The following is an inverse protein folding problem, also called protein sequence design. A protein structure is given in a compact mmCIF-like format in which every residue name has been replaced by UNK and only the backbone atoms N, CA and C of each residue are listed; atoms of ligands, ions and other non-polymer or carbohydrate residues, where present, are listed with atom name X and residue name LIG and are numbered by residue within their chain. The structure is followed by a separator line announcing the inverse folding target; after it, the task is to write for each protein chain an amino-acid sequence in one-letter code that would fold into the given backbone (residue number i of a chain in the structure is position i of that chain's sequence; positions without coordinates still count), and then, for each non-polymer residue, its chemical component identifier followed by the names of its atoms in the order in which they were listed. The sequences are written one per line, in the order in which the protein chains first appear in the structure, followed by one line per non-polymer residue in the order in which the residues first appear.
data_IF_250676643793
#
_entry.id   IF_250676643793
#
_cell.length_a   1.000
_cell.length_b   1.000
_cell.length_c   1.000
_cell.angle_alpha   90.00
_cell.angle_beta   90.00
_cell.angle_gamma   90.00
#
_symmetry.space_group_name_H-M   'P 1'
#
loop_
_entity.id
_entity.type
_entity.pdbx_description
1 polymer ?
#
# COMPACT_ATOMS: atom_id res chain seq x y z
N UNK A 1 -15.61 -11.71 8.95
CA UNK A 1 -16.47 -11.11 7.66
C UNK A 1 -15.10 -10.45 6.93
N UNK A 2 -14.51 -11.50 6.13
CA UNK A 2 -13.53 -11.47 5.30
C UNK A 2 -13.65 -10.55 4.13
N UNK A 3 -14.43 -8.82 4.13
CA UNK A 3 -13.89 -8.41 3.47
C UNK A 3 -12.93 -7.45 2.89
N UNK A 4 -12.37 -7.71 1.72
CA UNK A 4 -11.34 -6.73 1.67
C UNK A 4 -11.50 -5.29 0.98
N UNK A 5 -10.70 -4.46 1.44
CA UNK A 5 -10.44 -2.74 1.49
C UNK A 5 -9.74 -3.26 0.21
N UNK A 6 -10.49 -2.39 -0.80
CA UNK A 6 -9.92 -1.58 -2.20
C UNK A 6 -8.30 -0.84 -1.90
N UNK A 7 -8.03 -0.99 -3.01
CA UNK A 7 -6.74 0.45 -3.01
C UNK A 7 -7.66 1.92 -2.93
N UNK A 8 -8.71 1.73 -3.96
CA UNK A 8 -9.29 3.13 -3.82
C UNK A 8 -9.96 3.56 -2.58
N UNK A 9 -10.17 2.39 -1.50
CA UNK A 9 -10.66 2.85 -0.28
C UNK A 9 -9.68 3.01 0.67
N UNK A 10 -8.54 2.09 0.21
CA UNK A 10 -7.61 2.75 1.45
C UNK A 10 -6.73 4.08 1.10
N UNK A 11 -6.78 4.25 -0.37
CA UNK A 11 -6.41 5.58 -0.30
C UNK A 11 -7.48 7.07 0.12
N UNK A 12 -8.70 6.68 0.13
CA UNK A 12 -9.63 7.60 0.72
C UNK A 12 -9.51 7.66 1.85
N UNK A 13 -9.34 6.94 2.88
CA UNK A 13 -9.32 6.74 4.32
C UNK A 13 -7.95 7.74 4.56
N UNK A 14 -6.66 7.39 3.57
CA UNK A 14 -5.80 8.15 4.03
C UNK A 14 -6.04 9.76 4.13
N UNK A 15 -6.61 10.07 3.03
CA UNK A 15 -6.83 11.47 2.64
C UNK A 15 -7.99 12.29 3.64
N UNK A 16 -8.75 11.02 4.17
CA UNK A 16 -9.91 11.66 5.20
C UNK A 16 -8.86 12.22 6.67
N UNK A 17 -7.54 11.54 6.99
CA UNK A 17 -7.58 11.66 8.11
C UNK A 17 -6.38 12.57 7.97
N UNK A 18 -6.30 13.28 6.67
CA UNK A 18 -5.30 14.28 6.14
C UNK A 18 -3.88 14.04 5.54
N UNK A 19 -3.67 12.92 5.35
CA UNK A 19 -2.79 12.44 4.06
C UNK A 19 -2.76 12.65 3.15
N UNK A 20 -1.36 13.44 2.55
CA UNK A 20 -1.81 13.30 1.04
C UNK A 20 -0.52 12.59 0.14
N UNK A 21 -0.66 12.45 -0.94
CA UNK A 21 -0.16 11.29 -1.97
C UNK A 21 1.59 11.39 -1.40
N UNK A 22 2.23 12.62 -0.87
CA UNK A 22 3.17 12.43 -0.43
C UNK A 22 3.68 11.53 0.74
N UNK A 23 2.92 11.27 1.89
CA UNK A 23 2.75 11.04 2.87
C UNK A 23 2.54 9.42 2.58
N UNK A 24 2.02 9.28 1.89
CA UNK A 24 1.19 7.73 1.10
C UNK A 24 2.49 7.19 1.00
N UNK A 25 3.25 7.87 0.09
CA UNK A 25 4.28 7.32 -0.52
C UNK A 25 5.69 7.07 0.48
N UNK A 26 5.83 8.45 1.39
CA UNK A 26 6.69 8.04 2.28
C UNK A 26 6.64 6.64 3.07
N UNK A 27 5.06 6.34 3.50
CA UNK A 27 4.80 5.26 3.96
C UNK A 27 4.66 4.18 3.46
N UNK A 28 4.61 3.84 2.24
CA UNK A 28 5.32 2.81 1.57
C UNK A 28 6.14 2.09 1.23
N UNK A 29 7.30 3.50 1.39
CA UNK A 29 8.59 3.50 1.17
C UNK A 29 8.85 2.56 2.66
N UNK A 30 8.67 3.48 3.79
CA UNK A 30 9.27 2.79 5.43
C UNK A 30 8.98 1.32 5.56
N UNK A 31 7.34 1.59 5.09
CA UNK A 31 6.74 -0.56 4.98
C UNK A 31 7.53 -1.25 4.15
N UNK A 32 8.14 -0.60 3.11
CA UNK A 32 8.73 -1.89 2.27
C UNK A 32 10.25 -2.01 2.85
N UNK A 33 10.96 -0.66 3.28
CA UNK A 33 12.14 -0.92 3.99
C UNK A 33 12.14 -2.13 5.42
N UNK A 34 11.12 -1.56 5.70
CA UNK A 34 11.16 -2.47 7.29
C UNK A 34 10.58 -3.63 7.34
N UNK A 35 9.32 -3.70 6.25
CA UNK A 35 8.46 -5.46 6.34
C UNK A 35 8.43 -5.07 5.34
N UNK A 36 9.48 -5.86 3.86
CA UNK A 36 8.78 -6.21 2.50
C UNK A 36 7.88 -7.12 2.57
N UNK A 37 8.27 -8.65 3.68
CA UNK A 37 7.36 -9.54 3.37
C UNK A 37 5.71 -8.99 4.05
N UNK A 38 5.17 -7.70 5.06
CA UNK A 38 4.39 -7.82 5.43
C UNK A 38 3.58 -6.82 4.24
N UNK A 39 4.66 -6.35 3.53
CA UNK A 39 4.13 -4.84 2.88
C UNK A 39 3.49 -5.53 1.89
N UNK A 40 3.89 -7.01 1.40
CA UNK A 40 3.60 -7.81 -0.14
C UNK A 40 2.31 -8.31 0.54
N UNK A 41 2.66 -8.79 1.65
CA UNK A 41 0.73 -9.74 2.18
C UNK A 41 -0.04 -8.72 2.35
N UNK A 42 0.43 -7.27 2.83
CA UNK A 42 -0.56 -5.95 3.02
C UNK A 42 -1.50 -5.82 1.67
N UNK A 43 -0.84 -6.12 0.56
CA UNK A 43 -1.07 -5.54 -0.82
C UNK A 43 -1.86 -6.58 -1.55
N UNK A 44 -1.63 -7.91 -1.60
CA UNK A 44 -2.36 -8.80 -1.85
C UNK A 44 -3.56 -8.87 -1.20
N UNK A 45 -3.58 -8.16 0.35
CA UNK A 45 -5.16 -8.20 1.09
C UNK A 45 -5.94 -6.92 0.65
N UNK A 46 -4.96 -6.30 0.20
CA UNK A 46 -5.39 -5.36 -0.67
C UNK A 46 -6.50 -5.57 -2.40
N UNK A 47 -6.42 -6.69 -2.47
CA UNK A 47 -6.60 -7.27 -3.75
C UNK A 47 -5.90 -7.18 -5.26
N UNK A 48 -4.68 -6.52 -4.71
CA UNK A 48 -3.49 -6.35 -6.14
C UNK A 48 -3.26 -7.88 -6.51
N UNK A 49 -3.35 -7.52 -7.85
CA UNK A 49 -2.67 -8.67 -8.49
C UNK A 49 -0.89 -8.69 -8.24
N UNK A 50 -0.40 -9.94 -8.81
CA UNK A 50 0.98 -9.77 -8.94
C UNK A 50 1.78 -9.17 -9.36
N UNK A 51 1.72 -8.49 -10.83
CA UNK A 51 2.17 -7.21 -11.26
C UNK A 51 1.85 -6.18 -10.54
N UNK A 52 0.83 -5.70 -10.16
CA UNK A 52 0.53 -4.59 -9.29
C UNK A 52 1.32 -4.60 -8.03
N UNK A 53 1.58 -5.31 -7.59
CA UNK A 53 2.72 -5.53 -6.46
C UNK A 53 3.84 -5.00 -6.92
N UNK A 54 4.06 -5.81 -7.35
CA UNK A 54 6.06 -5.50 -8.27
C UNK A 54 5.75 -4.20 -7.83
N UNK A 55 4.67 -3.04 -9.05
CA UNK A 55 4.94 -2.03 -9.26
C UNK A 55 4.50 -1.21 -7.98
N UNK A 56 4.45 -1.42 -6.97
CA UNK A 56 3.71 -0.53 -5.60
C UNK A 56 5.11 -0.97 -5.42
N UNK A 57 6.08 -1.85 -4.76
CA UNK A 57 7.11 -2.23 -4.34
C UNK A 57 8.31 -1.34 -4.85
N UNK A 58 8.53 -1.75 -6.13
CA UNK A 58 9.08 -1.07 -6.82
C UNK A 58 8.98 0.44 -6.98
N UNK A 59 8.12 0.92 -6.74
CA UNK A 59 7.91 2.79 -6.38
C UNK A 59 8.21 3.20 -5.33
N UNK A 60 7.91 2.13 -4.54
CA UNK A 60 8.38 1.98 -2.86
C UNK A 60 9.96 1.90 -2.86
N UNK A 61 10.69 1.44 -3.27
CA UNK A 61 12.03 1.31 -3.29
C UNK A 61 12.60 2.41 -3.48
N UNK A 62 12.38 2.90 -4.70
CA UNK A 62 12.60 3.84 -5.49
C UNK A 62 12.65 5.48 -5.11
#
# INVERSE_FOLDING_TARGET
MGEKMTTKEFKQLFREIGLDEAAMQKWHALFEQRHPDSHRSFLEWLGLDAAQIEQVRARSRG
#
